data_IF_419541569350
#
_entry.id   IF_419541569350
#
_cell.length_a   1.000
_cell.length_b   1.000
_cell.length_c   1.000
_cell.angle_alpha   90.00
_cell.angle_beta   90.00
_cell.angle_gamma   90.00
#
_symmetry.space_group_name_H-M   'P 1'
#
loop_
_entity.id
_entity.type
_entity.pdbx_description
1 polymer ?
#
# COMPACT_ATOMS: atom_id res chain seq x y z
N UNK A 1 7.46 5.08 13.16
CA UNK A 1 5.58 5.46 13.47
C UNK A 1 5.28 6.86 13.02
N UNK A 2 4.43 6.69 12.85
CA UNK A 2 3.32 8.14 12.04
C UNK A 2 3.33 8.87 12.50
N UNK A 3 3.55 9.94 12.77
CA UNK A 3 3.76 11.01 13.70
C UNK A 3 2.63 12.33 12.76
N UNK A 4 1.98 12.88 13.59
CA UNK A 4 1.22 13.96 13.22
C UNK A 4 2.02 15.20 12.17
N UNK A 5 1.61 15.11 10.84
CA UNK A 5 2.17 15.49 9.90
C UNK A 5 3.07 14.76 9.22
N UNK A 6 3.67 13.32 9.45
CA UNK A 6 4.19 12.74 8.23
C UNK A 6 4.23 12.72 7.00
N UNK A 7 2.10 12.82 6.87
CA UNK A 7 2.58 13.83 4.92
C UNK A 7 3.10 14.25 5.25
N UNK A 8 2.99 15.28 5.46
CA UNK A 8 3.90 17.21 4.62
C UNK A 8 5.32 16.61 4.63
N UNK A 9 5.71 15.79 5.29
CA UNK A 9 7.12 15.51 5.44
C UNK A 9 7.34 14.36 4.01
N UNK A 10 7.02 13.28 3.90
CA UNK A 10 6.79 12.63 2.43
C UNK A 10 6.33 13.98 1.28
N UNK A 11 5.63 14.62 1.49
CA UNK A 11 5.33 15.66 0.04
C UNK A 11 6.29 16.67 -0.31
N UNK A 12 7.72 16.83 0.83
CA UNK A 12 8.25 17.31 0.68
C UNK A 12 9.88 17.44 0.42
N UNK A 13 9.58 15.94 0.65
CA UNK A 13 10.32 14.82 -0.30
C UNK A 13 10.36 13.87 -1.46
N UNK A 14 9.08 14.23 -2.25
CA UNK A 14 8.83 13.87 -3.43
C UNK A 14 9.50 14.35 -4.67
N UNK A 15 10.20 14.82 -4.54
CA UNK A 15 11.35 15.45 -5.79
C UNK A 15 12.87 14.41 -5.51
N UNK A 16 12.56 13.61 -5.48
CA UNK A 16 13.59 12.47 -5.50
C UNK A 16 13.47 11.18 -6.74
N UNK A 17 14.56 10.70 -6.92
CA UNK A 17 14.15 9.31 -8.01
C UNK A 17 13.50 8.36 -6.82
N UNK A 18 12.81 7.06 -7.32
CA UNK A 18 12.54 6.19 -6.84
C UNK A 18 12.45 5.04 -7.39
N UNK A 19 12.89 3.91 -7.14
CA UNK A 19 13.00 2.57 -7.58
C UNK A 19 11.73 2.18 -8.92
N UNK A 20 10.58 2.28 -7.21
CA UNK A 20 9.69 1.98 -7.78
C UNK A 20 7.99 2.57 -6.98
N UNK A 21 7.00 2.78 -7.96
CA UNK A 21 6.04 3.51 -7.51
C UNK A 21 4.68 2.53 -7.68
N UNK A 22 4.17 2.38 -6.26
CA UNK A 22 2.97 1.74 -6.38
C UNK A 22 1.58 2.58 -6.33
N UNK A 23 0.71 2.07 -6.96
CA UNK A 23 -0.80 3.00 -7.59
C UNK A 23 -1.34 1.65 -7.02
N UNK A 24 -2.28 2.70 -5.70
CA UNK A 24 -3.63 1.96 -5.09
C UNK A 24 -3.28 1.59 -3.98
N UNK A 25 -3.83 2.14 -2.77
CA UNK A 25 -2.75 1.42 -1.38
C UNK A 25 -4.23 0.43 -0.73
N UNK A 26 -4.59 -0.35 -2.13
CA UNK A 26 -5.68 -1.80 -1.30
C UNK A 26 -4.65 -2.83 -0.57
N UNK A 27 -4.84 -3.94 -0.42
CA UNK A 27 -3.92 -5.35 -0.07
C UNK A 27 -3.23 -5.63 -0.87
N UNK A 28 -3.27 -5.62 -2.21
CA UNK A 28 -2.19 -5.80 -3.72
C UNK A 28 -1.29 -4.79 -3.46
N UNK A 29 -1.45 -3.21 -3.35
CA UNK A 29 -0.54 -2.70 -3.49
C UNK A 29 0.34 -2.70 -1.96
N UNK A 30 -0.44 -2.93 -0.84
CA UNK A 30 0.49 -2.47 0.38
C UNK A 30 1.32 -3.84 0.60
N UNK A 31 0.95 -5.13 -0.14
CA UNK A 31 2.00 -6.35 -0.46
C UNK A 31 3.03 -5.98 -1.40
N UNK A 32 3.14 -5.03 -2.23
CA UNK A 32 4.05 -5.10 -3.54
C UNK A 32 4.36 -3.50 -2.54
N UNK A 33 3.89 -3.03 -1.64
CA UNK A 33 4.99 -1.80 -1.28
C UNK A 33 6.10 -2.10 0.11
N UNK A 34 4.94 -3.34 0.47
CA UNK A 34 6.28 -4.17 1.77
C UNK A 34 7.14 -5.10 0.99
N UNK A 35 7.01 -5.74 0.28
CA UNK A 35 7.86 -6.49 -0.13
C UNK A 35 8.86 -5.69 -1.11
N UNK A 36 8.65 -4.75 -1.82
CA UNK A 36 9.85 -3.44 -2.07
C UNK A 36 10.37 -3.14 -1.26
N UNK A 37 10.18 -2.62 -0.25
CA UNK A 37 10.69 -2.23 1.01
C UNK A 37 11.43 -2.98 1.41
N UNK A 38 11.48 -4.13 2.16
CA UNK A 38 11.69 -5.16 2.15
C UNK A 38 13.27 -5.44 1.30
N UNK A 39 13.29 -5.34 -0.14
CA UNK A 39 13.99 -5.70 -0.84
C UNK A 39 14.88 -4.64 -0.76
N UNK A 40 14.76 -3.28 -0.25
CA UNK A 40 15.66 -2.06 0.10
C UNK A 40 15.84 -0.90 -1.08
N UNK A 41 14.38 -1.56 -2.06
CA UNK A 41 14.05 -0.40 -2.88
C UNK A 41 13.72 0.72 -2.40
N UNK A 42 13.73 2.07 -2.92
CA UNK A 42 13.18 3.55 -2.45
C UNK A 42 12.02 3.21 -3.22
N UNK A 43 10.94 2.90 -2.64
CA UNK A 43 9.33 2.71 -2.70
C UNK A 43 8.80 4.32 -2.33
N UNK A 44 7.68 4.47 -3.64
CA UNK A 44 7.04 5.18 -3.02
C UNK A 44 5.10 4.24 -3.41
N UNK A 45 4.32 4.79 -2.36
CA UNK A 45 2.99 3.87 -2.90
C UNK A 45 1.99 5.46 -2.32
N UNK A 46 1.45 5.51 -3.28
CA UNK A 46 0.41 6.74 -3.45
C UNK A 46 -1.65 6.06 -3.83
N UNK A 47 -2.15 6.68 -2.86
CA UNK A 47 -3.88 6.53 -2.92
C UNK A 47 -4.54 7.31 -2.74
N UNK A 48 -5.52 7.59 -3.67
CA UNK A 48 -6.36 8.68 -3.97
C UNK A 48 -7.25 8.82 -2.73
N UNK A 49 -7.64 7.83 -2.33
CA UNK A 49 -8.73 8.28 -1.14
C UNK A 49 -7.51 7.65 0.65
N UNK A 50 -8.15 6.45 1.11
CA UNK A 50 -7.11 6.22 2.29
C UNK A 50 -7.16 4.55 2.52
N UNK A 51 -6.10 4.90 2.96
CA UNK A 51 -5.84 3.04 3.05
C UNK A 51 -6.63 2.03 3.00
N UNK A 52 -7.01 0.92 2.21
CA UNK A 52 -7.95 -0.08 2.09
C UNK A 52 -9.54 0.53 1.54
N UNK A 53 -9.63 1.63 1.84
CA UNK A 53 -10.93 2.28 1.28
C UNK A 53 -11.85 1.50 -0.02
N UNK A 54 -10.79 1.07 -0.78
CA UNK A 54 -11.68 0.46 -1.77
C UNK A 54 -11.81 -1.15 -1.36
N UNK A 55 -12.04 -2.04 -2.17
CA UNK A 55 -12.49 -3.90 -2.69
C UNK A 55 -11.58 -4.45 -0.89
N UNK A 56 -10.42 -4.03 -0.77
CA UNK A 56 -10.09 -4.59 0.45
C UNK A 56 -10.74 -4.64 1.73
N UNK A 57 -11.37 -3.60 2.06
CA UNK A 57 -12.17 -3.05 3.46
C UNK A 57 -13.99 -3.96 3.29
N UNK A 58 -14.23 -4.38 1.40
CA UNK A 58 -15.42 -4.58 1.04
C UNK A 58 -15.53 -6.18 1.37
N UNK A 59 -14.64 -7.10 1.98
CA UNK A 59 -14.83 -8.41 1.82
C UNK A 59 -15.58 -8.87 2.89
N UNK A 60 -15.92 -10.56 2.50
CA UNK A 60 -16.28 -10.93 3.84
C UNK A 60 -15.78 -10.93 4.98
N UNK A 61 -14.57 -10.63 5.33
CA UNK A 61 -13.50 -10.58 6.10
C UNK A 61 -12.86 -11.78 6.81
N UNK A 62 -13.51 -13.04 5.88
CA UNK A 62 -12.87 -14.29 6.20
C UNK A 62 -11.94 -14.58 5.25
N UNK A 63 -10.54 -15.21 5.34
CA UNK A 63 -9.86 -15.75 4.68
C UNK A 63 -10.13 -17.40 4.42
N UNK A 64 -10.57 -17.46 3.25
CA UNK A 64 -10.85 -19.07 2.79
C UNK A 64 -10.36 -19.42 1.73
N UNK A 65 -10.12 -20.41 1.59
CA UNK A 65 -9.60 -22.06 0.25
C UNK A 65 -10.49 -22.14 -0.49
N UNK A 66 -11.83 -21.80 -0.39
CA UNK A 66 -12.72 -21.54 -1.60
C UNK A 66 -12.98 -23.00 -1.67
N UNK A 67 -13.95 -23.86 -0.48
CA UNK A 67 -13.66 -25.36 -0.79
C UNK A 67 -15.15 -25.26 -1.64
N UNK A 68 -15.90 -24.45 -2.06
CA UNK A 68 -17.01 -24.66 -3.35
C UNK A 68 -16.30 -25.17 -4.50
N UNK A 69 -14.82 -24.81 -4.73
CA UNK A 69 -13.82 -24.93 -5.91
C UNK A 69 -13.63 -26.29 -5.97
N UNK A 70 -13.56 -27.00 -5.01
CA UNK A 70 -13.54 -28.71 -5.51
C UNK A 70 -14.04 -29.41 -5.64
#
# INVERSE_FOLDING_TARGET
MWSNGWRNEIWSSLDQPFDLIVIGGGITGGGIFLEAARAGLKTLLVEAHDFASGTSSRSSKLVHGGFRYL
#
